data_IF_165743454266
#
_entry.id   IF_165743454266
#
_cell.length_a   1.000
_cell.length_b   1.000
_cell.length_c   1.000
_cell.angle_alpha   90.00
_cell.angle_beta   90.00
_cell.angle_gamma   90.00
#
_symmetry.space_group_name_H-M   'P 1'
#
loop_
_entity.id
_entity.type
_entity.pdbx_description
1 polymer ?
#
# COMPACT_ATOMS: atom_id res chain seq x y z
N UNK A 1 36.65 -14.67 -7.60
CA UNK A 1 35.59 -14.27 -7.46
C UNK A 1 34.98 -14.54 -5.97
N UNK A 2 34.58 -13.46 -4.92
CA UNK A 2 33.99 -13.55 -3.82
C UNK A 2 32.46 -13.46 -4.18
N UNK A 3 31.83 -14.81 -4.06
CA UNK A 3 30.14 -14.32 -4.39
C UNK A 3 29.68 -13.57 -2.96
N UNK A 4 28.48 -12.36 -3.41
CA UNK A 4 28.34 -11.82 -2.65
C UNK A 4 27.18 -12.52 -1.50
N UNK A 5 27.09 -11.96 -0.28
CA UNK A 5 26.32 -12.49 0.74
C UNK A 5 25.18 -12.71 0.71
N UNK A 6 24.42 -12.19 -0.48
CA UNK A 6 22.87 -12.39 -0.86
C UNK A 6 22.40 -13.06 -2.13
N UNK A 7 21.68 -13.33 -2.35
CA UNK A 7 21.46 -14.18 -3.88
C UNK A 7 21.00 -13.03 -4.93
N UNK A 8 20.82 -12.09 -3.72
CA UNK A 8 19.78 -10.93 -4.97
C UNK A 8 21.42 -10.11 -5.13
N UNK A 9 21.72 -9.83 -4.43
CA UNK A 9 22.96 -8.90 -4.79
C UNK A 9 24.03 -9.99 -5.50
N UNK A 10 24.13 -11.00 -6.26
CA UNK A 10 24.59 -11.23 -6.91
C UNK A 10 24.35 -11.79 -8.66
N UNK A 11 22.48 -11.61 -8.44
CA UNK A 11 21.73 -11.46 -9.56
C UNK A 11 21.60 -9.63 -9.78
N UNK A 12 21.73 -9.33 -9.28
CA UNK A 12 21.66 -7.55 -9.33
C UNK A 12 23.04 -7.53 -10.34
N UNK A 13 24.41 -7.83 -9.53
CA UNK A 13 25.87 -8.08 -10.64
C UNK A 13 25.97 -8.43 -11.87
N UNK A 14 25.16 -9.33 -11.80
CA UNK A 14 25.16 -10.63 -12.90
C UNK A 14 24.64 -9.37 -13.94
N UNK A 15 23.20 -9.02 -14.06
CA UNK A 15 21.89 -7.88 -14.70
C UNK A 15 22.98 -6.83 -14.93
N UNK A 16 23.42 -5.83 -14.51
CA UNK A 16 24.29 -4.68 -14.77
C UNK A 16 25.42 -5.45 -15.34
N UNK A 17 26.16 -6.61 -15.70
CA UNK A 17 26.78 -6.99 -16.41
C UNK A 17 26.57 -7.32 -17.72
N UNK A 18 25.52 -7.68 -17.60
CA UNK A 18 24.62 -8.12 -19.28
C UNK A 18 24.18 -6.75 -19.89
N UNK A 19 23.86 -6.34 -18.62
CA UNK A 19 22.86 -5.05 -19.65
C UNK A 19 24.29 -4.21 -20.18
N UNK A 20 24.99 -3.67 -19.54
CA UNK A 20 26.60 -2.98 -20.04
C UNK A 20 26.95 -3.57 -21.06
N UNK A 21 26.86 -4.40 -21.02
CA UNK A 21 27.71 -5.56 -22.32
C UNK A 21 26.77 -5.81 -23.44
N UNK A 22 25.43 -5.62 -23.35
CA UNK A 22 23.95 -6.22 -24.38
C UNK A 22 24.77 -5.63 -26.11
N UNK A 23 25.20 -6.30 -26.87
CA UNK A 23 25.72 -6.06 -27.87
C UNK A 23 24.20 -4.62 -28.54
N UNK A 24 24.96 -3.24 -29.55
CA UNK A 24 24.48 -2.37 -29.60
C UNK A 24 23.13 -3.11 -30.84
N UNK A 25 23.57 -4.25 -31.61
CA UNK A 25 22.70 -5.05 -32.34
C UNK A 25 21.46 -5.29 -31.91
N UNK A 26 21.35 -5.36 -30.77
CA UNK A 26 19.68 -6.00 -30.25
C UNK A 26 18.53 -5.41 -30.60
N UNK A 27 18.69 -4.30 -30.77
CA UNK A 27 17.57 -3.51 -31.06
C UNK A 27 18.36 -1.80 -31.93
N UNK A 28 17.95 -0.90 -33.03
CA UNK A 28 18.09 -0.08 -33.32
C UNK A 28 18.16 1.29 -32.25
N UNK A 29 17.41 1.01 -31.51
CA UNK A 29 16.78 2.17 -30.61
C UNK A 29 17.42 1.24 -28.87
N UNK A 30 18.38 0.23 -29.19
CA UNK A 30 19.20 -0.15 -27.55
C UNK A 30 17.78 -1.07 -27.16
N UNK A 31 18.56 -1.76 -25.31
CA UNK A 31 17.56 -2.30 -24.87
C UNK A 31 15.72 -1.83 -24.30
N UNK A 32 15.05 -2.65 -24.50
CA UNK A 32 13.48 -2.10 -24.70
C UNK A 32 13.85 -1.58 -23.22
N UNK A 33 12.68 -0.52 -23.23
CA UNK A 33 12.44 -0.36 -21.94
C UNK A 33 11.93 -1.14 -20.18
N UNK A 34 11.17 -1.99 -21.26
CA UNK A 34 10.76 -3.28 -19.93
C UNK A 34 10.84 -4.83 -20.91
N UNK A 35 11.13 -5.62 -20.53
CA UNK A 35 11.33 -7.28 -20.94
C UNK A 35 10.02 -7.59 -20.00
N UNK A 36 9.21 -8.04 -21.05
CA UNK A 36 8.32 -9.11 -20.11
C UNK A 36 8.95 -10.75 -19.87
N UNK A 37 8.22 -11.24 -19.08
CA UNK A 37 9.19 -12.68 -18.30
C UNK A 37 8.03 -13.63 -18.32
N UNK A 38 8.34 -14.66 -18.15
CA UNK A 38 7.42 -15.90 -17.80
C UNK A 38 6.44 -15.84 -16.15
N UNK A 39 5.62 -16.33 -15.83
CA UNK A 39 5.33 -16.71 -14.82
C UNK A 39 6.10 -17.52 -13.73
N UNK A 40 6.39 -16.96 -12.83
CA UNK A 40 7.22 -17.35 -11.91
C UNK A 40 8.95 -16.90 -11.52
N UNK A 41 8.98 -16.11 -12.82
CA UNK A 41 10.00 -15.41 -12.76
C UNK A 41 10.35 -14.08 -11.56
N UNK A 42 11.76 -14.38 -10.83
CA UNK A 42 11.72 -13.04 -9.61
C UNK A 42 12.04 -11.80 -9.70
N UNK A 43 11.31 -10.96 -10.70
CA UNK A 43 11.61 -9.84 -11.41
C UNK A 43 10.04 -9.62 -12.19
N UNK A 44 9.59 -8.22 -11.25
CA UNK A 44 8.48 -7.93 -11.95
C UNK A 44 7.68 -6.46 -11.46
N UNK A 45 6.63 -5.94 -11.75
CA UNK A 45 5.98 -5.03 -11.09
C UNK A 45 5.00 -5.22 -10.50
N UNK A 46 4.33 -4.46 -9.16
CA UNK A 46 3.24 -4.91 -8.83
C UNK A 46 2.42 -3.54 -8.95
N UNK A 47 0.88 -3.83 -9.38
CA UNK A 47 0.08 -2.58 -9.50
C UNK A 47 -0.94 -2.69 -8.88
N UNK A 48 -1.72 -1.56 -8.37
CA UNK A 48 -2.41 -1.28 -7.21
C UNK A 48 -3.70 -0.51 -8.22
N UNK A 49 -4.83 -1.30 -7.79
CA UNK A 49 -5.91 -0.73 -8.51
C UNK A 49 -6.94 0.05 -7.93
N UNK A 50 -8.06 0.58 -7.91
CA UNK A 50 -8.37 1.80 -7.79
C UNK A 50 -8.93 1.59 -6.43
N UNK A 51 -9.27 0.40 -5.92
CA UNK A 51 -9.70 -0.12 -4.93
C UNK A 51 -9.18 -0.35 -3.79
N UNK A 52 -7.76 -0.28 -4.13
CA UNK A 52 -6.61 0.29 -2.88
C UNK A 52 -7.27 0.98 -2.01
N UNK A 53 -7.50 0.90 -0.35
CA UNK A 53 -7.64 1.56 0.66
C UNK A 53 -6.39 2.34 1.39
N UNK A 54 -5.37 1.80 1.02
CA UNK A 54 -4.22 1.82 1.72
C UNK A 54 -3.72 2.13 2.99
N UNK A 55 -5.03 0.24 3.38
CA UNK A 55 -4.41 -0.21 4.69
C UNK A 55 -3.25 -0.56 5.24
N UNK A 56 -1.99 -0.14 4.05
CA UNK A 56 -0.58 -1.25 4.33
C UNK A 56 -0.24 -2.37 4.60
N UNK A 57 -1.76 -3.12 4.28
CA UNK A 57 -1.00 -4.69 4.71
C UNK A 57 0.00 -5.41 4.19
N UNK A 58 -0.04 -4.75 2.52
CA UNK A 58 1.24 -5.58 1.58
C UNK A 58 2.20 -4.94 1.78
N UNK A 59 2.65 -3.84 2.43
CA UNK A 59 3.97 -3.41 2.99
C UNK A 59 4.54 -4.27 4.41
N UNK A 60 3.29 -4.02 5.12
CA UNK A 60 4.18 -5.07 6.26
C UNK A 60 4.42 -6.86 5.51
N UNK A 61 3.74 -7.52 4.86
CA UNK A 61 3.82 -8.74 4.20
C UNK A 61 4.92 -8.92 3.24
N UNK A 62 5.58 -7.27 2.68
CA UNK A 62 6.71 -7.58 1.99
C UNK A 62 7.86 -8.41 2.57
N UNK A 63 8.46 -9.29 2.46
CA UNK A 63 9.70 -9.82 3.02
C UNK A 63 10.98 -8.89 2.46
N UNK A 64 11.04 -8.34 0.88
CA UNK A 64 11.91 -7.78 0.47
C UNK A 64 12.08 -6.30 0.62
N UNK A 65 10.65 -5.69 1.29
CA UNK A 65 10.98 -4.14 1.18
C UNK A 65 10.42 -3.59 -0.08
N UNK A 66 10.00 -4.07 -1.05
CA UNK A 66 9.74 -3.72 -2.33
C UNK A 66 8.88 -2.53 -2.13
N UNK A 67 7.84 -3.34 -0.84
CA UNK A 67 6.36 -1.62 -1.36
C UNK A 67 6.92 -1.75 0.33
N UNK A 68 6.58 0.30 0.19
CA UNK A 68 6.64 0.63 1.64
C UNK A 68 5.70 1.63 1.78
N UNK A 69 5.59 2.04 2.77
CA UNK A 69 4.99 3.28 3.42
C UNK A 69 5.61 4.39 3.13
N UNK A 70 5.23 5.39 2.42
CA UNK A 70 6.01 6.79 3.01
C UNK A 70 5.88 7.26 4.12
N UNK A 71 6.72 8.33 4.42
CA UNK A 71 6.75 8.81 6.11
C UNK A 71 6.27 10.00 5.98
N UNK A 72 5.80 10.64 4.88
CA UNK A 72 5.17 12.17 4.55
C UNK A 72 3.68 12.29 4.54
N UNK A 73 3.37 11.14 4.01
CA UNK A 73 2.06 11.13 3.39
C UNK A 73 1.49 9.52 3.41
N UNK A 74 0.06 9.53 3.09
CA UNK A 74 -0.99 8.40 2.84
C UNK A 74 -0.79 8.08 1.38
N UNK A 75 0.58 7.41 0.80
CA UNK A 75 1.27 7.07 0.15
C UNK A 75 1.49 5.62 0.02
N UNK A 76 1.42 4.78 -0.62
CA UNK A 76 2.13 3.21 -1.02
C UNK A 76 3.06 3.40 -2.25
N UNK A 77 4.37 3.21 -1.79
CA UNK A 77 5.55 3.53 -2.91
C UNK A 77 6.55 1.81 -3.29
N UNK A 78 6.63 1.51 -4.13
CA UNK A 78 7.34 0.77 -4.61
C UNK A 78 8.16 0.84 -5.11
N UNK A 79 9.61 -0.30 -4.89
CA UNK A 79 10.63 -0.03 -5.50
C UNK A 79 11.05 -1.78 -6.26
N UNK A 80 10.85 -1.54 -7.80
CA UNK A 80 11.30 -2.63 -8.35
C UNK A 80 11.58 -3.68 -8.13
N UNK A 81 12.96 -2.92 -8.40
CA UNK A 81 14.43 -4.01 -7.96
C UNK A 81 14.19 -5.06 -6.42
N UNK A 82 13.68 -4.95 -5.74
CA UNK A 82 13.59 -5.22 -4.59
C UNK A 82 12.67 -6.49 -4.70
N UNK A 83 11.41 -6.41 -5.88
CA UNK A 83 10.43 -7.09 -5.50
C UNK A 83 10.74 -8.64 -6.43
N UNK A 84 10.38 -9.75 -5.43
CA UNK A 84 10.72 -11.07 -5.91
C UNK A 84 9.44 -11.63 -6.27
N UNK A 85 8.32 -10.81 -6.87
CA UNK A 85 7.26 -11.53 -7.13
C UNK A 85 6.85 -12.62 -6.27
N UNK A 86 6.69 -12.97 -5.01
CA UNK A 86 5.99 -14.26 -4.55
C UNK A 86 4.81 -14.44 -4.10
N UNK A 87 4.40 -13.16 -4.37
CA UNK A 87 2.51 -12.76 -4.25
C UNK A 87 1.82 -12.73 -3.16
N UNK A 88 2.84 -12.74 -1.97
CA UNK A 88 2.22 -12.33 -0.78
C UNK A 88 1.83 -10.93 -0.42
N UNK A 89 1.94 -9.79 -1.01
CA UNK A 89 1.24 -8.76 -1.22
C UNK A 89 -0.03 -8.94 -1.95
N UNK A 90 -0.52 -9.59 -3.01
CA UNK A 90 -1.52 -10.03 -3.58
C UNK A 90 -2.64 -10.69 -2.67
N UNK A 91 -1.89 -11.88 -1.93
CA UNK A 91 -2.81 -12.74 -0.91
C UNK A 91 -3.30 -11.90 0.41
N UNK A 92 -2.10 -11.01 0.87
CA UNK A 92 -2.28 -9.98 1.92
C UNK A 92 -3.44 -8.94 1.43
N UNK A 93 -4.24 -9.08 0.65
CA UNK A 93 -4.50 -7.61 0.41
C UNK A 93 -5.89 -7.85 0.62
N UNK A 94 -6.97 -7.11 1.55
CA UNK A 94 -8.75 -7.57 1.77
C UNK A 94 -9.44 -6.92 0.57
N UNK A 95 -8.78 -6.10 -0.16
CA UNK A 95 -9.64 -5.36 -1.14
C UNK A 95 -9.28 -6.28 -2.43
N UNK A 96 -7.99 -7.00 -2.69
CA UNK A 96 -8.10 -7.53 -3.72
C UNK A 96 -7.51 -6.54 -5.27
N UNK A 97 -6.91 -5.56 -4.39
CA UNK A 97 -6.35 -4.42 -5.21
C UNK A 97 -5.12 -4.38 -5.68
N UNK A 98 -4.14 -5.73 -5.58
CA UNK A 98 -2.79 -5.97 -5.63
C UNK A 98 -3.09 -7.13 -7.03
N UNK A 99 -2.25 -6.68 -7.89
CA UNK A 99 -1.75 -7.40 -9.02
C UNK A 99 -0.40 -7.33 -9.16
N UNK A 100 0.28 -8.97 -9.63
CA UNK A 100 1.82 -8.74 -10.01
C UNK A 100 1.90 -8.84 -11.26
N UNK A 101 2.92 -8.68 -12.21
CA UNK A 101 3.43 -8.84 -13.27
C UNK A 101 4.56 -8.24 -13.61
N UNK A 102 5.17 -10.29 -14.12
CA UNK A 102 6.65 -10.72 -14.22
C UNK A 102 7.04 -9.89 -15.86
N UNK A 103 8.44 -8.77 -15.41
CA UNK A 103 8.93 -8.35 -16.18
C UNK A 103 10.27 -7.80 -15.74
N UNK A 104 11.30 -7.43 -16.50
CA UNK A 104 12.57 -6.86 -16.26
C UNK A 104 12.50 -5.38 -16.66
N UNK A 105 12.96 -4.50 -15.78
CA UNK A 105 13.40 -2.79 -16.61
C UNK A 105 15.08 -2.84 -16.84
N UNK A 106 15.71 -3.32 -18.14
CA UNK A 106 17.00 -3.71 -18.20
C UNK A 106 17.50 -1.91 -17.45
N UNK A 107 17.45 -0.86 -17.77
CA UNK A 107 17.36 0.61 -17.59
C UNK A 107 17.81 0.76 -15.89
N UNK A 108 17.06 -0.27 -15.05
CA UNK A 108 17.15 0.13 -13.15
C UNK A 108 18.69 -0.96 -13.45
N UNK A 109 18.90 -1.42 -13.98
CA UNK A 109 20.47 -2.30 -13.99
C UNK A 109 21.90 -1.81 -14.47
N UNK A 110 21.66 -0.68 -15.34
CA UNK A 110 22.50 0.51 -15.87
C UNK A 110 22.89 1.16 -15.25
N UNK A 111 22.33 1.81 -14.46
CA UNK A 111 22.91 3.01 -13.19
C UNK A 111 22.98 2.74 -11.75
N UNK A 112 23.98 3.11 -11.77
CA UNK A 112 24.68 2.94 -9.97
C UNK A 112 23.59 3.38 -9.14
N UNK A 113 22.56 2.72 -7.82
CA UNK A 113 21.98 3.21 -7.06
C UNK A 113 20.38 3.52 -7.51
N UNK A 114 20.06 2.80 -8.86
CA UNK A 114 18.85 2.79 -9.09
C UNK A 114 18.15 2.01 -8.40
N UNK A 115 17.34 2.30 -7.21
CA UNK A 115 16.87 1.69 -6.21
C UNK A 115 15.51 3.18 -5.70
N UNK A 116 14.67 3.42 -7.22
CA UNK A 116 14.05 4.38 -6.95
C UNK A 116 12.56 4.20 -6.89
N UNK A 117 12.19 4.85 -5.87
CA UNK A 117 11.01 4.17 -5.45
C UNK A 117 10.07 4.76 -6.15
N UNK A 118 8.58 4.41 -6.76
CA UNK A 118 7.39 4.83 -7.65
C UNK A 118 6.26 4.89 -6.70
N UNK A 119 5.62 6.09 -6.34
CA UNK A 119 4.10 5.97 -6.04
C UNK A 119 3.30 4.68 -6.77
N UNK A 120 2.72 4.04 -6.11
CA UNK A 120 1.16 3.14 -6.38
C UNK A 120 0.23 3.78 -6.55
N UNK A 121 -0.09 4.40 -5.35
CA UNK A 121 -1.21 5.22 -4.75
C UNK A 121 -1.20 5.90 -4.18
N UNK A 122 -1.74 6.74 -3.93
CA UNK A 122 -1.79 8.11 -3.17
C UNK A 122 -3.25 8.62 -2.35
N UNK A 123 -3.22 8.87 -1.24
CA UNK A 123 -4.72 9.57 -0.98
C UNK A 123 -4.66 10.92 0.24
N UNK A 124 -6.06 11.51 -0.06
CA UNK A 124 -5.98 12.52 1.32
C UNK A 124 -6.08 11.82 2.55
N UNK A 125 -6.18 13.37 3.34
CA UNK A 125 -6.04 12.44 4.72
C UNK A 125 -7.45 13.07 4.97
N UNK A 126 -8.36 11.80 5.76
CA UNK A 126 -9.40 11.80 6.31
C UNK A 126 -9.36 12.99 7.83
N UNK A 127 -10.06 13.62 8.28
CA UNK A 127 -10.38 14.95 9.16
C UNK A 127 -11.33 14.11 10.21
N UNK A 128 -11.48 14.25 11.09
CA UNK A 128 -12.37 14.43 12.47
C UNK A 128 -13.28 15.29 12.02
N UNK A 129 -14.60 14.74 12.16
CA UNK A 129 -15.96 15.94 11.73
C UNK A 129 -16.07 17.07 12.59
N UNK A 130 -15.54 16.16 13.93
CA UNK A 130 -15.64 17.37 15.03
C UNK A 130 -14.41 18.60 15.44
N UNK A 131 -13.33 17.80 15.45
CA UNK A 131 -12.36 18.60 15.36
C UNK A 131 -11.16 19.15 14.70
N UNK A 132 -11.92 18.29 13.43
CA UNK A 132 -10.35 18.29 12.33
C UNK A 132 -9.22 17.70 12.45
N UNK A 133 -8.78 16.53 13.20
CA UNK A 133 -7.65 16.12 14.19
C UNK A 133 -7.39 14.79 12.76
N UNK A 134 -6.28 14.76 12.06
CA UNK A 134 -5.96 13.40 11.14
C UNK A 134 -6.39 11.89 11.60
N UNK A 135 -7.07 11.46 10.95
CA UNK A 135 -7.62 10.28 11.27
C UNK A 135 -7.22 8.96 10.38
N UNK A 136 -6.44 9.00 9.35
CA UNK A 136 -6.04 8.10 8.21
C UNK A 136 -5.84 8.42 6.91
N UNK A 137 -5.63 7.77 6.01
CA UNK A 137 -6.34 7.90 4.66
C UNK A 137 -7.86 7.68 4.30
N UNK A 138 -8.36 8.66 3.26
CA UNK A 138 -9.61 8.89 3.43
C UNK A 138 -10.35 7.53 2.73
N UNK A 139 -9.79 6.63 1.51
CA UNK A 139 -10.69 5.42 1.50
C UNK A 139 -10.55 4.55 2.37
N UNK A 140 -9.64 4.50 3.14
CA UNK A 140 -9.59 3.46 4.60
C UNK A 140 -10.85 3.59 4.99
N UNK A 141 -10.63 5.16 5.73
CA UNK A 141 -11.83 5.49 7.19
C UNK A 141 -13.33 5.26 5.95
N UNK A 142 -13.52 6.08 4.43
CA UNK A 142 -14.36 5.62 4.14
C UNK A 142 -15.00 4.04 4.01
N UNK A 143 -14.05 3.41 3.44
CA UNK A 143 -14.17 2.10 3.64
C UNK A 143 -14.88 1.36 4.42
N UNK A 144 -14.41 1.97 5.84
CA UNK A 144 -14.93 1.19 6.86
C UNK A 144 -16.40 1.99 7.39
N UNK A 145 -16.53 2.98 6.62
CA UNK A 145 -17.63 3.66 7.03
C UNK A 145 -18.75 3.19 6.34
N UNK A 146 -18.68 2.33 5.08
CA UNK A 146 -19.50 2.35 4.51
C UNK A 146 -19.94 0.61 4.94
N UNK A 147 -18.92 0.03 5.49
CA UNK A 147 -19.24 -1.38 6.00
C UNK A 147 -19.39 -1.26 7.20
N UNK A 148 -19.36 -0.71 7.67
CA UNK A 148 -20.13 0.12 9.87
C UNK A 148 -21.59 0.23 9.36
N UNK A 149 -21.92 0.86 8.17
CA UNK A 149 -23.36 1.83 8.28
C UNK A 149 -24.43 0.96 7.80
N UNK A 150 -24.53 -0.47 7.21
CA UNK A 150 -25.45 -1.05 7.26
C UNK A 150 -25.34 -2.26 8.86
N UNK A 151 -24.53 -1.61 9.61
CA UNK A 151 -24.81 -2.72 10.71
C UNK A 151 -25.79 -2.41 11.71
N UNK A 152 -26.72 -3.20 13.00
CA UNK A 152 -27.51 -2.51 13.66
C UNK A 152 -27.19 -1.41 14.47
N UNK A 153 -26.63 -1.61 14.98
CA UNK A 153 -25.42 -0.54 15.98
C UNK A 153 -25.15 1.01 15.35
N UNK A 154 -25.12 0.83 14.08
CA UNK A 154 -25.63 2.02 13.56
C UNK A 154 -26.39 2.73 12.73
N UNK A 155 -27.93 2.17 12.87
CA UNK A 155 -28.86 2.67 12.22
C UNK A 155 -29.20 4.01 12.83
N UNK A 156 -29.55 4.55 13.64
CA UNK A 156 -29.09 5.68 13.75
C UNK A 156 -28.69 6.73 12.98
N UNK A 157 -29.31 8.06 13.05
CA UNK A 157 -27.89 9.06 12.72
C UNK A 157 -26.66 9.53 13.49
N UNK A 158 -27.15 9.89 14.70
CA UNK A 158 -26.03 10.13 15.44
C UNK A 158 -24.75 8.97 15.69
N UNK A 159 -25.53 7.74 15.44
CA UNK A 159 -23.97 6.92 15.50
C UNK A 159 -24.14 6.67 14.57
N UNK A 160 -23.96 7.11 12.69
CA UNK A 160 -23.49 7.15 11.71
C UNK A 160 -22.70 8.58 11.71
N UNK A 161 -23.00 9.77 12.30
CA UNK A 161 -22.03 10.45 12.52
C UNK A 161 -21.15 10.59 13.36
N UNK A 162 -20.95 9.73 14.26
CA UNK A 162 -19.58 9.53 15.39
C UNK A 162 -18.89 8.48 14.77
N UNK A 163 -18.88 7.74 13.45
CA UNK A 163 -18.14 6.64 12.69
C UNK A 163 -16.97 8.19 11.48
N UNK A 164 -17.49 9.34 11.88
CA UNK A 164 -16.52 10.41 11.42
C UNK A 164 -15.79 10.88 12.50
N UNK A 165 -15.74 10.52 13.57
CA UNK A 165 -15.16 11.46 14.87
C UNK A 165 -13.87 10.51 15.01
N UNK A 166 -13.06 11.49 15.35
CA UNK A 166 -11.83 10.58 16.30
C UNK A 166 -12.25 9.65 17.41
N UNK A 167 -11.52 9.20 18.21
CA UNK A 167 -11.49 8.37 19.17
C UNK A 167 -11.85 9.15 20.64
N UNK A 168 -11.26 10.41 20.73
CA UNK A 168 -11.51 11.52 21.81
C UNK A 168 -13.10 12.39 21.59
N UNK A 169 -13.21 12.45 20.42
CA UNK A 169 -14.66 13.52 20.03
C UNK A 169 -15.78 12.20 20.23
N UNK A 170 -15.27 10.80 19.76
CA UNK A 170 -16.77 10.41 19.81
C UNK A 170 -16.79 10.11 21.44
N UNK A 171 -15.88 9.52 22.22
CA UNK A 171 -16.23 9.43 23.80
C UNK A 171 -17.16 10.43 24.13
N UNK A 172 -16.22 11.56 23.89
CA UNK A 172 -17.20 13.39 24.80
C UNK A 172 -18.65 13.28 23.98
N UNK A 173 -19.12 12.89 22.79
CA UNK A 173 -20.02 12.63 22.28
C UNK A 173 -20.94 11.68 22.71
N UNK A 174 -20.74 10.73 22.91
CA UNK A 174 -21.36 9.68 23.53
C UNK A 174 -21.61 10.07 25.28
N UNK A 175 -20.65 10.92 25.57
CA UNK A 175 -20.54 11.22 27.44
C UNK A 175 -22.10 11.73 27.06
N UNK A 176 -22.28 12.93 26.48
CA UNK A 176 -22.95 14.33 26.33
C UNK A 176 -24.19 13.65 25.98
N UNK A 177 -24.40 12.54 25.04
CA UNK A 177 -25.92 11.85 24.90
C UNK A 177 -26.52 10.78 26.18
N UNK A 178 -25.14 10.25 26.53
CA UNK A 178 -25.37 9.08 28.03
C UNK A 178 -25.73 9.98 29.17
N UNK A 179 -25.57 11.71 29.21
CA UNK A 179 -25.62 12.66 30.23
C UNK A 179 -27.06 12.84 29.60
N UNK A 180 -28.12 12.74 28.49
CA UNK A 180 -29.35 13.04 28.47
C UNK A 180 -30.14 11.36 28.69
N UNK A 181 -29.74 10.56 29.14
CA UNK A 181 -30.29 9.62 29.53
C UNK A 181 -30.22 9.55 30.90
N UNK A 182 -31.26 10.45 31.52
CA UNK A 182 -31.96 10.71 32.85
C UNK A 182 -31.99 9.57 33.67
N UNK A 183 -31.34 9.71 35.22
CA UNK A 183 -31.58 8.98 36.09
C UNK A 183 -32.72 8.58 36.68
N UNK A 184 -33.81 8.52 35.99
CA UNK A 184 -35.24 8.55 36.21
C UNK A 184 -35.41 6.52 36.18
N UNK A 185 -34.83 5.62 35.75
CA UNK A 185 -35.31 4.42 35.57
C UNK A 185 -34.23 3.03 36.45
N UNK A 186 -33.98 3.41 38.15
CA UNK A 186 -33.30 2.85 38.36
C UNK A 186 -34.15 2.60 40.10
N UNK A 187 -35.50 3.02 39.96
CA UNK A 187 -36.41 2.48 40.58
C UNK A 187 -37.61 2.01 40.52
N UNK A 188 -37.37 0.78 40.53
CA UNK A 188 -38.37 -0.25 40.90
C UNK A 188 -37.52 -1.68 41.12
#
# INVERSE_FOLDING_TARGET
>A
FRLLAKKRETLDFALRYLVAHAPATTTPAGLPAAIALNAGAPFGQVIASDACTLCMSCTGACPAGALRAASDAYRLEFVEKNCLQCGLCEVSCPESAITLEPRLLPGEYGKEGSRRARTLREADIFHCSACGKAMGAAPLIESMIARLSGHSMFAGEAERARLRMCADCRVIDMMKAGSAVKACDLTE
#
